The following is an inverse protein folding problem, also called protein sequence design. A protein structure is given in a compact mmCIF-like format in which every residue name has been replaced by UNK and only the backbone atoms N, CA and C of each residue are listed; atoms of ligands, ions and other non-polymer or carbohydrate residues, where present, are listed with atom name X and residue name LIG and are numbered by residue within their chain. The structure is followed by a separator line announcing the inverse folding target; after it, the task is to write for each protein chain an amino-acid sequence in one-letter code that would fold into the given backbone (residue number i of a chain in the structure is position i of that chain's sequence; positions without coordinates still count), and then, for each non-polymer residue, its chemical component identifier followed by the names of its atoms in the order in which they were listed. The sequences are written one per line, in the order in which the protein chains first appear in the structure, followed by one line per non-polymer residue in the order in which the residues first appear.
data_IF_642614645559
#
_entry.id   IF_642614645559
#
_cell.length_a   1.000
_cell.length_b   1.000
_cell.length_c   1.000
_cell.angle_alpha   90.00
_cell.angle_beta   90.00
_cell.angle_gamma   90.00
#
_symmetry.space_group_name_H-M   'P 1'
#
loop_
_entity.id
_entity.type
_entity.pdbx_description
1 polymer ?
#
# COMPACT_ATOMS: atom_id res chain seq x y z
N UNK A 1 -2.57 19.43 17.54
CA UNK A 1 -1.60 20.72 17.46
C UNK A 1 -0.97 20.40 16.29
N UNK A 2 -1.09 21.45 15.41
CA UNK A 2 -0.58 20.95 13.95
C UNK A 2 0.64 21.70 14.04
N UNK A 3 1.72 20.52 14.01
CA UNK A 3 3.29 21.56 14.06
C UNK A 3 3.39 21.53 12.55
N UNK A 4 3.24 22.70 11.76
CA UNK A 4 3.77 23.33 10.87
C UNK A 4 5.31 22.96 10.39
N UNK A 5 5.84 22.37 9.47
CA UNK A 5 6.95 22.29 9.30
C UNK A 5 7.64 23.64 8.91
N UNK A 6 9.02 23.97 9.02
CA UNK A 6 9.65 25.43 8.59
C UNK A 6 9.80 25.06 7.06
N UNK A 7 9.53 24.31 6.34
CA UNK A 7 9.59 24.18 4.43
C UNK A 7 8.01 24.21 4.64
N UNK A 8 7.08 24.18 5.14
CA UNK A 8 5.90 24.47 4.70
C UNK A 8 5.19 26.27 4.02
N UNK A 9 5.37 26.25 2.90
CA UNK A 9 4.59 27.75 2.32
C UNK A 9 3.50 27.22 2.80
N UNK A 10 1.99 26.93 2.63
CA UNK A 10 1.13 27.26 3.04
C UNK A 10 0.39 26.20 3.74
N UNK A 11 -0.94 26.83 4.53
CA UNK A 11 -1.40 25.14 5.51
C UNK A 11 -2.09 24.36 4.01
N UNK A 12 -2.19 22.82 4.46
CA UNK A 12 -2.47 21.84 3.50
C UNK A 12 -3.91 22.37 3.20
N UNK A 13 -3.85 21.52 2.09
CA UNK A 13 -5.34 22.05 1.29
C UNK A 13 -6.59 21.05 2.17
N UNK A 14 -6.06 20.10 2.46
CA UNK A 14 -6.90 18.89 3.15
C UNK A 14 -7.09 19.03 4.97
N UNK A 15 -7.86 18.83 5.02
CA UNK A 15 -7.84 18.82 6.70
C UNK A 15 -7.59 17.47 7.14
N UNK A 16 -7.32 17.07 8.12
CA UNK A 16 -6.64 16.04 9.28
C UNK A 16 -7.64 14.91 9.85
N UNK A 17 -9.04 15.51 9.72
CA UNK A 17 -10.03 14.70 10.18
C UNK A 17 -11.16 14.48 8.55
N UNK A 18 -10.36 15.23 7.02
CA UNK A 18 -11.00 15.00 6.05
C UNK A 18 -10.96 13.20 5.09
N UNK A 19 -12.36 13.01 5.27
CA UNK A 19 -12.13 11.18 4.65
C UNK A 19 -11.34 11.25 3.21
N UNK A 20 -10.27 10.02 3.15
CA UNK A 20 -9.87 9.80 1.92
C UNK A 20 -10.87 9.78 0.68
N UNK A 21 -11.85 9.03 1.05
CA UNK A 21 -12.52 8.15 0.19
C UNK A 21 -13.66 8.35 -0.87
N UNK A 22 -13.38 10.16 -0.64
CA UNK A 22 -14.42 11.25 -1.17
C UNK A 22 -14.68 10.70 -2.60
N UNK A 23 -16.54 10.62 -2.76
CA UNK A 23 -17.34 10.87 -3.68
C UNK A 23 -17.10 9.09 -4.53
N UNK A 24 -16.85 8.65 -3.72
CA UNK A 24 -16.91 7.04 -3.97
C UNK A 24 -17.89 6.13 -3.50
N UNK A 25 -17.98 5.43 -3.97
CA UNK A 25 -19.38 4.49 -3.29
C UNK A 25 -19.03 3.44 -2.52
N UNK A 26 -19.10 3.58 -1.45
CA UNK A 26 -18.92 2.89 -0.18
C UNK A 26 -19.57 1.45 0.07
N UNK A 27 -18.62 0.40 0.95
CA UNK A 27 -19.41 -0.90 0.89
C UNK A 27 -20.68 -0.08 2.07
N UNK A 28 -21.59 -1.41 2.42
CA UNK A 28 -22.80 -0.96 3.40
C UNK A 28 -21.99 -1.12 4.64
N UNK A 29 -21.28 -1.28 5.53
CA UNK A 29 -20.75 -1.77 6.51
C UNK A 29 -20.00 -0.24 7.25
N UNK A 30 -19.47 0.27 5.96
CA UNK A 30 -18.34 1.52 5.88
C UNK A 30 -19.65 2.70 5.94
N UNK A 31 -20.87 2.31 5.36
CA UNK A 31 -21.67 3.72 5.65
C UNK A 31 -22.41 3.55 7.05
N UNK A 32 -22.11 2.63 7.96
CA UNK A 32 -22.89 2.66 9.37
C UNK A 32 -22.01 3.69 10.48
N UNK A 33 -22.90 4.13 10.74
CA UNK A 33 -22.49 5.56 12.41
C UNK A 33 -21.43 4.18 13.18
N UNK A 34 -20.56 5.24 12.96
CA UNK A 34 -19.32 4.69 13.82
C UNK A 34 -18.02 3.67 13.10
N UNK A 35 -18.61 3.03 11.75
CA UNK A 35 -17.32 2.95 11.07
C UNK A 35 -15.84 3.75 10.62
N UNK A 36 -14.96 3.20 11.05
CA UNK A 36 -13.81 3.92 10.41
C UNK A 36 -13.43 3.75 9.13
N UNK A 37 -12.90 5.14 8.96
CA UNK A 37 -13.09 5.42 7.01
C UNK A 37 -11.96 6.37 7.29
N UNK A 38 -10.61 6.12 6.65
CA UNK A 38 -9.12 6.52 6.90
C UNK A 38 -9.28 7.91 6.55
N UNK A 39 -8.94 8.72 7.30
CA UNK A 39 -8.76 10.13 7.11
C UNK A 39 -7.33 10.64 6.63
N UNK A 40 -7.49 12.20 5.86
CA UNK A 40 -5.87 12.41 5.93
C UNK A 40 -5.24 12.92 6.84
N UNK A 41 -5.63 12.87 7.90
CA UNK A 41 -4.84 12.85 8.86
C UNK A 41 -4.56 11.87 9.47
N UNK A 42 -4.64 10.47 9.19
CA UNK A 42 -4.18 9.50 9.55
C UNK A 42 -2.78 9.31 9.00
N UNK A 43 -1.58 9.23 9.76
CA UNK A 43 0.10 9.35 9.67
C UNK A 43 1.10 8.18 9.15
N UNK A 44 -0.43 7.20 9.92
CA UNK A 44 0.72 5.47 9.85
C UNK A 44 0.06 4.80 8.46
N UNK A 45 -1.41 4.68 8.13
CA UNK A 45 -2.01 3.87 7.49
C UNK A 45 -3.29 4.33 7.03
N UNK A 46 -3.77 4.26 5.64
CA UNK A 46 -4.84 4.27 4.99
C UNK A 46 -5.03 3.13 4.94
N UNK A 47 -6.22 2.23 5.54
CA UNK A 47 -6.79 0.60 4.76
C UNK A 47 -7.95 1.20 4.41
N UNK A 48 -8.15 0.54 3.16
CA UNK A 48 -9.32 0.64 2.47
C UNK A 48 -10.27 -0.56 2.33
N UNK A 49 -9.53 -1.43 3.16
CA UNK A 49 -10.51 -2.77 3.45
C UNK A 49 -11.99 -3.25 4.20
N UNK A 50 -12.72 -3.48 3.85
CA UNK A 50 -14.38 -3.39 3.94
C UNK A 50 -14.83 -2.54 3.55
N UNK A 51 -14.14 -1.11 3.38
CA UNK A 51 -14.47 0.22 2.90
C UNK A 51 -14.91 0.46 1.08
N UNK A 52 -13.97 -0.16 0.70
CA UNK A 52 -13.92 -0.14 -0.94
C UNK A 52 -14.13 -1.84 -1.34
N UNK A 53 -14.94 -1.89 -2.49
CA UNK A 53 -14.91 -3.56 -2.89
C UNK A 53 -13.62 -3.64 -3.14
N UNK A 54 -12.87 -4.56 -2.54
CA UNK A 54 -11.29 -5.31 -3.16
C UNK A 54 -11.68 -6.28 -4.39
N UNK A 55 -10.95 -6.54 -5.46
CA UNK A 55 -10.97 -7.77 -6.37
C UNK A 55 -10.67 -8.68 -5.57
N UNK A 56 -11.23 -10.02 -5.83
CA UNK A 56 -11.04 -11.06 -5.33
C UNK A 56 -9.50 -11.76 -5.52
N UNK A 57 -9.11 -11.38 -6.78
CA UNK A 57 -7.39 -11.32 -6.89
C UNK A 57 -6.17 -10.80 -6.73
N UNK A 58 -6.66 -10.09 -5.69
CA UNK A 58 -6.36 -9.00 -4.92
C UNK A 58 -5.76 -9.10 -3.31
N UNK A 59 -4.74 -8.98 -2.68
CA UNK A 59 -4.56 -9.14 -1.19
C UNK A 59 -4.86 -8.03 -0.43
N UNK A 60 -5.15 -7.96 0.94
CA UNK A 60 -5.36 -7.18 1.41
C UNK A 60 -4.62 -6.16 1.85
N UNK A 61 -3.06 -6.46 1.63
CA UNK A 61 -2.34 -5.77 1.55
C UNK A 61 -2.03 -4.29 0.64
N UNK A 62 -2.43 -5.31 -0.68
CA UNK A 62 -2.76 -4.44 -1.74
C UNK A 62 -3.98 -2.68 -1.43
N UNK A 63 -4.78 -2.93 -0.68
CA UNK A 63 -5.43 -2.30 -0.21
C UNK A 63 -5.07 -1.18 1.23
N UNK A 64 -4.10 -1.17 1.34
CA UNK A 64 -3.55 -0.17 2.41
C UNK A 64 -2.54 0.42 2.15
N UNK A 65 -2.14 1.77 1.85
CA UNK A 65 -1.35 2.41 1.85
C UNK A 65 -0.37 2.65 3.41
N UNK A 66 0.18 1.97 3.53
CA UNK A 66 1.48 2.68 4.87
C UNK A 66 2.52 3.38 4.70
N UNK A 67 2.75 4.14 5.65
CA UNK A 67 3.30 5.55 5.38
C UNK A 67 4.90 5.31 6.19
N UNK A 68 5.43 4.06 6.33
CA UNK A 68 6.58 3.66 6.82
C UNK A 68 8.10 3.98 6.41
N UNK A 69 8.94 3.49 6.96
CA UNK A 69 10.48 3.54 6.62
C UNK A 69 10.71 5.42 6.46
N UNK A 70 11.29 5.12 5.01
CA UNK A 70 11.43 7.06 4.39
C UNK A 70 10.22 7.89 4.55
N UNK A 71 9.08 7.40 4.47
CA UNK A 71 7.69 7.98 4.82
C UNK A 71 7.22 8.19 6.08
N UNK A 72 8.08 7.99 7.57
CA UNK A 72 7.24 8.67 9.08
C UNK A 72 8.54 9.31 8.92
N UNK A 73 9.10 10.17 8.17
CA UNK A 73 9.71 11.27 7.97
C UNK A 73 8.66 12.34 7.54
N UNK A 74 8.34 13.53 8.52
CA UNK A 74 7.59 14.19 8.68
C UNK A 74 7.13 14.84 7.70
N UNK A 75 8.36 15.21 6.79
CA UNK A 75 7.88 15.90 5.00
C UNK A 75 7.91 15.28 4.09
N UNK A 76 8.02 14.12 4.35
CA UNK A 76 7.93 13.12 3.26
C UNK A 76 6.48 12.22 3.36
N UNK A 77 5.75 12.27 4.94
CA UNK A 77 4.53 11.94 4.87
C UNK A 77 3.24 12.44 4.60
N UNK A 78 4.04 14.48 4.79
CA UNK A 78 2.50 15.08 4.21
C UNK A 78 2.66 15.34 3.18
N UNK A 79 4.09 14.85 2.08
CA UNK A 79 3.84 15.44 1.59
C UNK A 79 3.12 14.38 0.33
N UNK A 80 3.58 13.42 0.53
CA UNK A 80 3.06 11.56 0.14
C UNK A 80 1.05 11.97 0.31
N UNK A 81 0.99 12.37 1.55
CA UNK A 81 -0.50 11.90 1.78
C UNK A 81 -1.23 13.02 0.73
N UNK A 82 -1.00 14.46 1.08
CA UNK A 82 -1.34 15.56 -0.03
C UNK A 82 -1.38 14.72 -1.39
N UNK A 83 0.17 14.45 -2.44
CA UNK A 83 -0.07 13.86 -3.75
C UNK A 83 -1.30 13.09 -3.65
N UNK A 84 -1.12 11.73 -2.75
CA UNK A 84 -2.73 10.81 -2.75
C UNK A 84 -3.75 11.58 -2.89
N UNK A 85 -4.03 12.19 -1.62
CA UNK A 85 -5.63 13.28 -1.83
C UNK A 85 -5.92 13.26 -3.30
N UNK A 86 -4.62 14.87 -3.47
CA UNK A 86 -5.13 14.89 -5.48
C UNK A 86 -5.18 14.11 -6.22
N UNK A 87 -4.54 13.38 -6.19
CA UNK A 87 -4.60 12.00 -7.12
C UNK A 87 -5.80 11.06 -6.94
N UNK A 88 -6.31 10.97 -5.90
CA UNK A 88 -7.22 10.01 -5.57
C UNK A 88 -8.65 11.03 -5.72
N UNK A 89 -9.15 12.18 -5.65
CA UNK A 89 -9.79 12.53 -5.33
C UNK A 89 -9.79 14.42 -6.16
N UNK A 90 -9.75 13.84 -7.56
CA UNK A 90 -9.43 15.13 -8.27
C UNK A 90 -10.57 16.02 -8.45
N UNK A 91 -12.06 15.31 -8.43
CA UNK A 91 -12.94 16.39 -8.39
C UNK A 91 -13.27 17.31 -7.04
N UNK A 92 -12.01 17.00 -6.02
CA UNK A 92 -12.04 18.12 -4.89
C UNK A 92 -12.11 19.44 -5.03
N UNK A 93 -13.51 19.93 -4.72
CA UNK A 93 -13.58 21.41 -4.71
C UNK A 93 -12.46 22.52 -4.73
N UNK A 94 -11.28 22.19 -3.74
CA UNK A 94 -10.02 23.13 -3.68
C UNK A 94 -9.32 22.53 -5.02
N UNK A 95 -9.07 21.06 -5.29
CA UNK A 95 -8.40 20.99 -6.29
C UNK A 95 -8.74 21.32 -7.57
N UNK A 96 -10.03 21.64 -8.00
CA UNK A 96 -10.25 21.96 -9.10
C UNK A 96 -10.42 22.92 -9.26
N UNK A 97 -10.17 24.05 -7.87
CA UNK A 97 -10.21 25.78 -8.27
C UNK A 97 -8.94 25.97 -8.25
N UNK A 98 -7.99 25.45 -8.21
CA UNK A 98 -6.02 25.79 -8.27
C UNK A 98 -5.97 25.17 -9.66
N UNK A 99 -6.47 24.65 -10.96
CA UNK A 99 -6.79 24.31 -11.80
C UNK A 99 -6.02 23.06 -12.20
N UNK A 100 -5.49 22.43 -11.14
CA UNK A 100 -4.56 21.38 -11.22
C UNK A 100 -5.55 20.16 -12.16
N UNK A 101 -5.26 19.61 -12.82
CA UNK A 101 -6.03 18.21 -13.79
C UNK A 101 -4.85 17.08 -13.48
N UNK A 102 -5.18 16.27 -13.19
CA UNK A 102 -4.30 14.91 -13.28
C UNK A 102 -5.88 14.12 -13.36
N UNK A 103 -4.90 12.79 -13.56
CA UNK A 103 -5.43 11.85 -13.94
C UNK A 103 -5.76 10.52 -13.05
N UNK A 104 -7.04 10.98 -13.03
CA UNK A 104 -7.64 10.64 -11.27
C UNK A 104 -7.32 8.94 -11.44
N UNK A 105 -7.13 8.64 -10.35
CA UNK A 105 -6.58 7.25 -10.11
C UNK A 105 -8.00 6.36 -9.22
N UNK A 106 -8.72 5.14 -10.17
CA UNK A 106 -10.03 4.69 -9.24
C UNK A 106 -9.67 3.25 -8.24
N UNK A 107 -8.76 2.92 -7.88
CA UNK A 107 -8.01 1.86 -7.29
C UNK A 107 -6.57 2.36 -6.01
N UNK A 108 -7.41 1.73 -5.07
CA UNK A 108 -6.65 1.72 -3.78
C UNK A 108 -4.91 1.47 -4.23
N UNK A 109 -4.67 0.49 -4.75
CA UNK A 109 -3.91 -0.21 -5.18
C UNK A 109 -2.64 0.28 -6.00
N UNK A 110 -3.08 1.30 -7.02
CA UNK A 110 -2.65 2.63 -7.44
C UNK A 110 -1.67 3.59 -6.45
N UNK A 111 -2.74 3.58 -5.24
CA UNK A 111 -1.98 4.84 -4.40
C UNK A 111 -0.88 4.16 -3.56
N UNK A 112 -0.99 2.89 -3.25
CA UNK A 112 0.09 1.87 -2.92
C UNK A 112 1.79 2.33 -3.56
N UNK A 113 1.01 1.83 -4.94
CA UNK A 113 1.94 2.66 -5.77
C UNK A 113 3.17 3.39 -5.94
N UNK A 114 2.02 4.72 -5.70
CA UNK A 114 2.53 5.86 -5.68
C UNK A 114 3.17 6.18 -3.93
N UNK A 115 2.71 6.11 -3.22
CA UNK A 115 3.43 5.85 -2.15
C UNK A 115 4.61 5.15 -2.10
N UNK A 116 4.60 4.14 -3.15
CA UNK A 116 6.11 3.17 -2.87
C UNK A 116 6.91 4.16 -3.79
N UNK A 117 6.73 4.66 -5.23
CA UNK A 117 7.17 5.40 -5.70
C UNK A 117 7.78 6.31 -5.13
N UNK A 118 7.31 7.67 -4.23
CA UNK A 118 7.71 8.20 -3.33
C UNK A 118 9.19 7.76 -2.19
N UNK A 119 8.38 7.04 -1.54
CA UNK A 119 9.77 6.41 -0.58
C UNK A 119 10.49 5.81 -1.18
N UNK A 120 10.33 5.09 -2.29
CA UNK A 120 11.56 4.92 -2.83
C UNK A 120 12.99 6.13 -3.74
N UNK A 121 12.29 7.07 -3.61
CA UNK A 121 12.82 8.94 -4.27
C UNK A 121 13.68 9.28 -3.06
N UNK A 122 12.56 9.04 -1.82
CA UNK A 122 13.66 9.53 -0.42
C UNK A 122 14.74 8.20 -0.06
N UNK A 123 14.52 7.18 -0.18
CA UNK A 123 15.71 6.16 -0.18
C UNK A 123 16.78 6.43 -1.08
N UNK A 124 16.15 6.72 -2.50
CA UNK A 124 17.22 6.65 -3.80
C UNK A 124 18.03 8.38 -3.10
N UNK A 125 17.49 9.35 -2.95
CA UNK A 125 18.69 10.42 -2.28
C UNK A 125 18.95 10.77 -1.43
N UNK A 126 19.00 9.78 -0.46
CA UNK A 126 20.01 9.27 0.99
C UNK A 126 20.89 8.24 0.50
N UNK A 127 20.72 7.52 -0.53
CA UNK A 127 21.68 6.84 -1.06
C UNK A 127 22.52 7.41 -1.80
N UNK A 128 22.59 8.50 -2.34
CA UNK A 128 23.21 8.99 -3.25
C UNK A 128 23.82 10.32 -3.05
N UNK A 129 23.65 10.40 -1.72
CA UNK A 129 24.13 12.07 -1.01
C UNK A 129 23.70 13.39 -1.14
N UNK A 130 22.37 13.24 -1.59
CA UNK A 130 21.26 13.99 -1.79
C UNK A 130 20.66 15.08 -0.50
N UNK A 131 20.05 16.35 -0.57
CA UNK A 131 19.37 17.04 0.46
C UNK A 131 18.43 16.37 0.82
N UNK A 132 17.75 16.07 1.86
CA UNK A 132 17.24 14.90 2.64
C UNK A 132 15.62 15.28 1.99
N UNK A 133 15.61 16.49 2.00
CA UNK A 133 14.13 16.99 1.67
C UNK A 133 14.04 17.19 0.14
N UNK A 134 13.13 17.47 -1.12
CA UNK A 134 13.12 17.30 -2.12
C UNK A 134 12.79 19.38 -2.54
N UNK A 135 12.80 19.99 -1.36
CA UNK A 135 12.94 21.65 -1.63
C UNK A 135 14.00 21.98 -1.93
N UNK A 136 15.03 21.51 -1.47
CA UNK A 136 16.55 21.78 -2.30
C UNK A 136 17.14 21.15 -3.35
N UNK A 137 16.29 20.04 -4.16
CA UNK A 137 16.27 19.58 -5.16
C UNK A 137 15.81 20.14 -6.84
N UNK A 138 16.39 19.74 -7.38
CA UNK A 138 16.64 20.10 -9.23
C UNK A 138 15.35 18.84 -10.08
N UNK A 139 15.36 19.57 -11.28
CA UNK A 139 15.19 19.07 -12.41
C UNK A 139 15.90 18.09 -12.60
N UNK A 140 17.11 18.27 -12.65
CA UNK A 140 18.39 17.43 -12.68
C UNK A 140 18.47 16.15 -11.79
N UNK A 141 18.08 16.18 -10.96
CA UNK A 141 18.09 15.18 -9.67
C UNK A 141 17.21 14.40 -10.16
N UNK A 142 15.80 14.73 -10.60
CA UNK A 142 14.67 14.01 -11.01
C UNK A 142 15.27 13.11 -11.94
N UNK A 143 15.78 14.05 -12.77
CA UNK A 143 16.06 12.99 -14.36
C UNK A 143 17.07 11.59 -13.66
N UNK A 144 18.13 12.11 -13.33
CA UNK A 144 19.46 11.40 -12.79
C UNK A 144 18.95 10.08 -11.82
N UNK A 145 17.82 10.45 -10.81
CA UNK A 145 17.07 9.21 -10.24
C UNK A 145 16.69 8.29 -11.54
N UNK A 146 15.89 8.60 -12.76
CA UNK A 146 15.23 7.55 -13.50
C UNK A 146 16.61 7.00 -14.43
N UNK A 147 17.71 7.71 -14.79
CA UNK A 147 18.59 7.78 -15.16
C UNK A 147 19.69 6.23 -14.31
N UNK A 148 19.37 6.18 -13.25
CA UNK A 148 20.08 5.44 -12.12
C UNK A 148 18.93 4.18 -11.82
N UNK A 149 17.58 4.57 -12.00
CA UNK A 149 16.91 3.42 -11.61
C UNK A 149 16.94 2.05 -13.06
N UNK A 150 16.64 3.12 -14.44
CA UNK A 150 17.02 2.47 -15.08
C UNK A 150 18.57 1.67 -15.37
N UNK A 151 19.42 2.36 -15.32
CA UNK A 151 20.74 1.64 -14.91
C UNK A 151 20.78 0.22 -13.53
N UNK A 152 20.35 0.67 -13.07
CA UNK A 152 20.20 -0.58 -11.89
C UNK A 152 19.14 -1.96 -12.88
N UNK A 153 18.94 -1.98 -14.00
CA UNK A 153 18.32 -2.97 -15.06
C UNK A 153 16.76 -3.14 -14.52
N UNK A 154 16.21 -2.08 -13.88
CA UNK A 154 14.64 -1.94 -13.64
C UNK A 154 13.90 -1.97 -14.93
N UNK A 155 13.04 -2.29 -14.90
CA UNK A 155 12.11 -3.06 -16.27
C UNK A 155 11.14 -1.62 -16.59
N UNK A 156 11.57 -1.62 -18.09
CA UNK A 156 10.49 0.03 -18.44
C UNK A 156 9.40 0.20 -18.37
N UNK A 157 8.60 -0.85 -17.77
CA UNK A 157 7.44 -0.66 -17.33
C UNK A 157 7.00 -0.19 -16.10
N UNK A 158 8.12 -0.36 -15.11
CA UNK A 158 8.20 0.11 -14.05
C UNK A 158 8.82 1.38 -13.46
N UNK A 159 9.86 1.78 -14.36
CA UNK A 159 10.55 3.60 -15.08
C UNK A 159 9.86 3.99 -15.48
N UNK A 160 8.68 3.73 -15.81
CA UNK A 160 7.23 4.53 -16.69
C UNK A 160 6.85 4.66 -15.47
N UNK A 161 5.87 3.78 -14.74
CA UNK A 161 5.15 4.16 -13.41
C UNK A 161 6.12 4.97 -12.41
N UNK A 162 7.77 5.34 -12.30
CA UNK A 162 8.66 6.60 -11.15
C UNK A 162 7.96 7.44 -12.61
N UNK A 163 8.60 7.37 -13.31
CA UNK A 163 7.91 8.79 -14.18
C UNK A 163 7.01 9.53 -14.10
N UNK A 164 5.65 8.81 -14.59
CA UNK A 164 4.34 9.27 -13.91
C UNK A 164 4.01 10.13 -12.74
N UNK A 165 5.10 9.52 -11.58
CA UNK A 165 4.90 9.57 -10.23
C UNK A 165 5.13 10.90 -10.09
N UNK A 166 6.78 11.07 -10.39
CA UNK A 166 7.14 12.72 -10.56
C UNK A 166 7.02 13.73 -11.28
N UNK A 167 6.26 13.59 -12.46
CA UNK A 167 5.21 14.00 -13.40
C UNK A 167 3.82 14.63 -12.82
N UNK A 168 3.36 13.77 -12.32
CA UNK A 168 2.15 14.25 -11.44
C UNK A 168 2.34 14.79 -10.44
N UNK A 169 3.25 14.61 -9.63
CA UNK A 169 3.76 15.68 -8.51
C UNK A 169 3.89 16.93 -8.71
N UNK A 170 5.04 16.88 -10.22
CA UNK A 170 5.57 18.70 -10.75
C UNK A 170 3.89 19.22 -10.96
N UNK A 171 2.68 18.52 -11.45
CA UNK A 171 1.77 19.29 -11.45
C UNK A 171 1.29 19.50 -10.72
N UNK A 172 0.87 18.66 -9.63
CA UNK A 172 0.64 19.02 -8.72
C UNK A 172 1.19 20.23 -7.81
N UNK A 173 2.35 20.32 -7.75
CA UNK A 173 3.27 21.83 -7.11
C UNK A 173 2.09 23.21 -6.56
N UNK A 174 1.13 23.51 -7.87
CA UNK A 174 0.36 24.66 -7.08
C UNK A 174 -0.92 23.85 -6.21
N UNK A 175 -1.08 22.64 -5.65
CA UNK A 175 -1.83 22.28 -4.64
C UNK A 175 -1.31 21.58 -3.04
N UNK A 176 0.25 21.58 -3.38
CA UNK A 176 1.37 20.73 -1.85
C UNK A 176 1.08 22.17 -1.43
N UNK A 177 1.21 21.41 -0.01
CA UNK A 177 1.75 22.79 0.64
C UNK A 177 3.37 22.86 1.06
N UNK A 178 3.48 21.39 0.90
CA UNK A 178 5.53 21.50 0.91
C UNK A 178 6.13 21.97 -1.03
N UNK A 179 7.17 22.40 -0.91
CA UNK A 179 7.78 22.56 -1.55
C UNK A 179 8.12 21.23 -2.93
N UNK A 180 8.14 21.23 -3.86
CA UNK A 180 8.99 19.99 -4.95
C UNK A 180 9.67 21.02 -6.10
N UNK A 181 10.79 20.13 -6.52
CA UNK A 181 11.52 20.48 -7.61
C UNK A 181 10.45 21.35 -8.80
N UNK A 182 10.79 22.83 -8.80
CA UNK A 182 10.01 23.44 -9.99
C UNK A 182 9.98 23.25 -11.46
N UNK A 183 9.20 22.75 -12.21
CA UNK A 183 8.80 22.35 -13.44
C UNK A 183 8.86 21.30 -14.01
N UNK A 184 8.27 20.59 -15.20
CA UNK A 184 7.78 19.66 -15.26
C UNK A 184 9.71 19.37 -15.47
N UNK A 185 10.01 17.36 -14.99
CA UNK A 185 11.04 17.21 -15.64
C UNK A 185 11.47 16.58 -17.17
N UNK A 186 10.43 16.60 -17.80
CA UNK A 186 10.52 16.01 -18.88
C UNK A 186 9.52 16.72 -19.91
N UNK A 187 9.49 18.10 -20.24
CA UNK A 187 8.24 18.69 -21.26
C UNK A 187 8.50 18.33 -22.44
N UNK A 188 7.41 17.93 -22.86
CA UNK A 188 6.88 17.40 -23.92
C UNK A 188 7.09 16.19 -24.00
N UNK A 189 7.13 14.76 -23.20
CA UNK A 189 7.66 14.25 -23.27
C UNK A 189 6.91 13.09 -22.12
N UNK A 190 6.38 11.99 -22.81
CA UNK A 190 5.42 10.62 -22.07
C UNK A 190 6.19 10.02 -21.28
N UNK A 191 5.69 9.58 -20.06
CA UNK A 191 6.22 8.77 -19.36
C UNK A 191 6.58 7.83 -20.17
N UNK A 192 6.06 6.87 -21.02
CA UNK A 192 6.51 6.07 -21.87
C UNK A 192 7.31 6.45 -22.68
N UNK A 193 7.45 7.15 -23.48
CA UNK A 193 9.08 8.29 -24.23
C UNK A 193 10.20 7.99 -23.65
N UNK A 194 10.13 8.51 -22.10
CA UNK A 194 11.26 8.39 -21.00
C UNK A 194 11.80 7.62 -20.40
N UNK A 195 10.67 6.63 -20.28
CA UNK A 195 10.82 5.00 -20.60
C UNK A 195 11.40 3.31 -21.09
N UNK A 196 11.67 4.76 -22.38
CA UNK A 196 11.67 3.65 -23.23
C UNK A 196 11.07 2.63 -24.04
N UNK A 197 9.99 2.60 -23.38
CA UNK A 197 9.05 1.43 -23.49
C UNK A 197 8.78 1.43 -25.34
N UNK A 198 9.20 -0.17 -25.81
CA UNK A 198 9.21 -0.15 -27.02
C UNK A 198 8.01 -0.40 -27.58
N UNK A 199 6.71 -0.42 -28.52
CA UNK A 199 5.46 -0.62 -28.58
C UNK A 199 6.31 -1.85 -29.91
N UNK A 200 6.83 -2.81 -29.05
CA UNK A 200 6.74 -4.30 -29.96
C UNK A 200 5.70 -4.11 -30.41
N UNK A 201 5.77 -4.61 -31.55
CA UNK A 201 4.38 -4.81 -32.82
C UNK A 201 4.23 -6.47 -32.34
N UNK A 202 5.42 -7.06 -32.36
CA UNK A 202 4.68 -8.58 -32.23
C UNK A 202 4.33 -9.15 -30.57
N UNK A 203 3.44 -9.72 -30.48
CA UNK A 203 2.86 -10.02 -29.38
C UNK A 203 3.40 -10.83 -28.52
N UNK A 204 4.59 -10.87 -27.43
CA UNK A 204 4.99 -11.24 -26.80
C UNK A 204 4.65 -12.77 -26.45
N UNK A 205 3.52 -12.92 -26.25
CA UNK A 205 2.51 -13.90 -25.53
C UNK A 205 1.82 -14.92 -27.08
N UNK A 206 2.27 -15.51 -27.88
CA UNK A 206 2.19 -16.41 -28.74
C UNK A 206 0.48 -17.25 -28.09
N UNK A 207 -0.52 -16.98 -29.60
CA UNK A 207 -1.72 -17.69 -29.09
C UNK A 207 -1.63 -19.15 -28.73
N UNK A 208 -2.26 -19.13 -27.16
CA UNK A 208 -2.45 -21.09 -27.04
C UNK A 208 -3.21 -21.67 -28.22
N UNK A 209 -2.38 -22.87 -28.78
CA UNK A 209 -2.61 -23.66 -29.62
C UNK A 209 -3.68 -24.12 -29.71
N UNK A 210 -4.87 -24.88 -30.68
CA UNK A 210 -5.96 -25.68 -30.16
C UNK A 210 -5.68 -26.93 -29.46
N UNK A 211 -5.01 -27.70 -29.74
CA UNK A 211 -4.32 -28.49 -28.85
C UNK A 211 -4.27 -28.46 -27.63
N UNK A 212 -3.83 -27.45 -26.80
CA UNK A 212 -3.33 -27.23 -25.56
C UNK A 212 -4.95 -26.44 -24.97
N UNK A 213 -5.34 -25.88 -25.72
CA UNK A 213 -6.60 -24.85 -25.69
C UNK A 213 -7.71 -25.64 -24.93
N UNK A 214 -8.15 -26.72 -25.99
CA UNK A 214 -9.31 -27.30 -25.53
C UNK A 214 -9.39 -28.16 -24.21
N UNK A 215 -8.09 -29.04 -24.17
CA UNK A 215 -7.61 -29.58 -23.15
C UNK A 215 -7.72 -29.30 -21.87
N UNK A 216 -7.15 -27.92 -22.28
CA UNK A 216 -7.39 -26.51 -20.73
C UNK A 216 -9.13 -26.53 -20.50
N UNK A 217 -9.46 -26.01 -21.80
CA UNK A 217 -10.97 -25.54 -21.29
C UNK A 217 -11.73 -26.84 -20.80
N UNK A 218 -12.08 -28.10 -20.85
CA UNK A 218 -11.99 -29.25 -20.85
C UNK A 218 -11.84 -29.60 -18.97
N UNK A 219 -10.63 -29.03 -18.76
CA UNK A 219 -9.90 -29.40 -17.73
C UNK A 219 -10.57 -28.13 -16.43
N UNK A 220 -11.24 -27.32 -16.98
CA UNK A 220 -11.40 -26.00 -16.32
C UNK A 220 -12.83 -26.14 -16.58
N UNK A 221 -13.72 -27.09 -17.41
CA UNK A 221 -15.23 -27.33 -17.06
C UNK A 221 -15.10 -28.57 -16.03
N UNK A 222 -14.18 -29.31 -16.12
CA UNK A 222 -14.96 -30.60 -15.25
C UNK A 222 -14.15 -29.74 -13.79
N UNK A 223 -13.58 -29.06 -13.61
CA UNK A 223 -13.56 -28.44 -12.17
C UNK A 223 -14.57 -27.60 -11.60
N UNK A 224 -15.36 -26.96 -12.54
CA UNK A 224 -16.62 -25.91 -12.08
C UNK A 224 -17.82 -26.65 -11.89
N UNK A 225 -17.74 -28.10 -12.81
CA UNK A 225 -19.22 -28.49 -12.66
C UNK A 225 -19.08 -29.96 -12.26
N UNK A 226 -17.94 -30.42 -12.30
CA UNK A 226 -17.75 -31.86 -11.30
C UNK A 226 -17.38 -31.57 -9.64
N UNK A 227 -16.02 -30.88 -9.44
CA UNK A 227 -15.40 -30.61 -8.42
C UNK A 227 -15.58 -29.55 -7.86
N UNK A 228 -16.67 -28.45 -8.35
CA UNK A 228 -17.29 -27.45 -7.09
C UNK A 228 -17.86 -27.58 -5.56
N UNK A 229 -19.02 -28.59 -6.66
CA UNK A 229 -19.84 -28.79 -5.22
C UNK A 229 -18.92 -29.28 -4.17
N UNK A 230 -18.27 -30.49 -4.60
CA UNK A 230 -17.42 -30.99 -3.32
C UNK A 230 -16.36 -30.01 -2.40
N UNK A 231 -15.56 -29.10 -3.74
CA UNK A 231 -14.66 -28.36 -2.75
C UNK A 231 -15.44 -26.90 -2.16
N UNK A 232 -16.75 -26.64 -2.58
CA UNK A 232 -17.79 -25.69 -1.86
C UNK A 232 -18.30 -26.37 0.16
N UNK A 233 -18.69 -27.64 -0.92
CA UNK A 233 -18.41 -28.30 1.20
C UNK A 233 -17.66 -28.25 1.87
N UNK A 234 -16.66 -28.83 1.13
CA UNK A 234 -15.21 -28.90 2.14
C UNK A 234 -14.81 -27.69 3.01
N UNK A 235 -14.89 -26.52 2.05
CA UNK A 235 -14.72 -25.33 2.37
C UNK A 235 -15.69 -24.60 3.74
N UNK A 236 -16.99 -25.07 3.21
CA UNK A 236 -18.14 -24.71 4.44
C UNK A 236 -17.44 -25.57 5.99
N UNK A 237 -16.97 -26.78 5.48
CA UNK A 237 -16.57 -27.44 6.93
C UNK A 237 -15.51 -27.42 7.34
N UNK A 238 -14.60 -26.79 6.62
CA UNK A 238 -13.16 -26.16 7.01
C UNK A 238 -13.66 -25.09 7.95
N UNK A 239 -14.44 -24.31 7.46
CA UNK A 239 -15.20 -23.00 8.04
C UNK A 239 -15.64 -23.31 9.73
N UNK A 240 -16.52 -24.48 9.31
CA UNK A 240 -17.15 -24.58 10.86
C UNK A 240 -15.90 -25.44 11.74
N UNK A 241 -15.37 -26.07 11.28
CA UNK A 241 -14.50 -26.93 12.42
C UNK A 241 -13.17 -25.62 13.14
N UNK A 242 -12.82 -24.34 12.02
CA UNK A 242 -12.41 -23.41 12.62
C UNK A 242 -13.10 -22.70 13.48
N UNK A 243 -14.22 -22.58 13.10
CA UNK A 243 -14.93 -21.56 14.40
C UNK A 243 -15.37 -22.27 15.67
N UNK A 244 -15.42 -23.72 15.50
CA UNK A 244 -15.73 -24.76 16.33
C UNK A 244 -14.25 -24.29 17.80
N UNK A 245 -12.99 -24.84 16.85
CA UNK A 245 -11.78 -24.75 17.39
C UNK A 245 -11.59 -22.91 18.14
N UNK A 246 -11.75 -22.40 17.59
CA UNK A 246 -11.87 -20.53 17.92
C UNK A 246 -12.75 -20.65 19.24
N UNK A 247 -13.71 -21.38 19.28
CA UNK A 247 -14.90 -21.44 20.49
C UNK A 247 -14.48 -22.05 21.08
N UNK A 248 -13.52 -23.18 21.13
CA UNK A 248 -12.97 -24.22 22.52
C UNK A 248 -11.47 -23.30 23.11
N UNK A 249 -10.91 -22.52 22.37
CA UNK A 249 -9.39 -21.77 22.94
C UNK A 249 -9.82 -20.55 23.96
N UNK A 250 -11.20 -20.24 23.64
CA UNK A 250 -11.93 -19.42 24.85
C UNK A 250 -11.86 -19.96 26.37
N UNK A 251 -12.36 -21.65 26.11
CA UNK A 251 -12.79 -22.11 27.35
C UNK A 251 -11.64 -22.84 27.55
N UNK A 252 -10.07 -22.67 27.06
CA UNK A 252 -8.91 -23.20 27.30
C UNK A 252 -8.52 -21.91 28.19
N UNK A 253 -8.75 -21.06 28.18
CA UNK A 253 -7.98 -19.87 28.71
C UNK A 253 -8.54 -20.02 30.07
N UNK A 254 -10.23 -19.90 30.40
CA UNK A 254 -11.05 -19.94 31.53
C UNK A 254 -10.34 -21.30 32.17
N UNK A 255 -10.62 -22.48 31.57
CA UNK A 255 -9.58 -23.97 32.37
C UNK A 255 -8.27 -23.69 32.96
N UNK A 256 -7.24 -23.15 32.19
CA UNK A 256 -6.39 -22.75 32.65
C UNK A 256 -6.02 -21.81 33.78
N UNK A 257 -7.16 -20.98 33.74
CA UNK A 257 -7.34 -19.78 34.84
C UNK A 257 -7.71 -21.02 36.19
N UNK A 258 -8.73 -21.49 35.86
CA UNK A 258 -8.95 -22.62 37.07
C UNK A 258 -8.53 -23.60 37.67
N UNK A 259 -7.40 -23.79 36.79
CA UNK A 259 -6.35 -25.08 36.87
C UNK A 259 -5.40 -23.88 37.51
N UNK A 260 -4.73 -23.15 37.52
CA UNK A 260 -3.34 -22.10 37.77
C UNK A 260 -3.97 -21.57 39.56
N UNK A 261 -5.53 -21.22 39.45
CA UNK A 261 -6.21 -21.58 40.93
C UNK A 261 -5.68 -22.37 41.60
N UNK A 262 -6.22 -23.37 41.35
CA UNK A 262 -5.91 -24.80 42.03
C UNK A 262 -4.91 -24.58 43.02
N UNK A 263 -4.73 -24.73 44.43
CA UNK A 263 -3.48 -25.00 45.15
C UNK A 263 -2.90 -25.82 45.22
N UNK A 264 -3.07 -27.14 44.38
CA UNK A 264 -2.82 -28.37 44.54
C UNK A 264 -1.84 -28.33 43.02
N UNK A 265 -1.83 -27.11 42.13
CA UNK A 265 -0.68 -27.50 40.76
C UNK A 265 0.37 -26.82 41.09
N UNK A 266 1.11 -26.28 42.48
CA UNK A 266 1.56 -25.34 42.51
C UNK A 266 3.33 -25.66 42.54
N UNK A 267 2.92 -27.15 43.39
CA UNK A 267 4.32 -28.11 43.53
C UNK A 267 4.79 -28.91 42.46
N UNK A 268 5.61 -27.66 41.52
CA UNK A 268 7.01 -28.79 40.97
C UNK A 268 8.18 -27.39 41.45
N UNK A 269 8.68 -27.18 42.09
CA UNK A 269 10.15 -27.11 42.14
C UNK A 269 11.04 -28.01 42.33
N UNK A 270 11.77 -28.18 41.22
CA UNK A 270 12.44 -29.18 41.35
C UNK A 270 13.93 -28.61 41.89
N UNK A 271 14.02 -29.49 42.89
CA UNK A 271 15.39 -28.93 44.20
C UNK A 271 16.88 -29.32 42.70
N UNK A 272 17.62 -27.86 42.56
CA UNK A 272 18.67 -28.00 42.11
C UNK A 272 19.85 -28.94 42.63
N UNK A 273 20.18 -30.13 42.80
CA UNK A 273 21.27 -30.43 43.86
C UNK A 273 22.65 -29.81 43.36
N UNK A 274 22.96 -28.97 44.53
CA UNK A 274 24.36 -28.80 44.06
C UNK A 274 25.32 -30.03 44.37
N UNK A 275 26.22 -30.39 43.27
CA UNK A 275 27.16 -30.93 43.50
C UNK A 275 28.51 -30.23 44.26
N UNK A 276 28.72 -30.98 45.62
CA UNK A 276 29.46 -30.29 46.30
C UNK A 276 30.88 -31.46 45.76
N UNK A 277 32.26 -31.43 45.56
CA UNK A 277 33.21 -32.22 45.16
C UNK A 277 34.47 -32.54 46.57
N UNK A 278 34.38 -33.70 46.83
CA UNK A 278 35.43 -34.21 48.30
C UNK A 278 36.91 -33.74 47.68
N UNK A 279 37.28 -32.74 48.55
CA UNK A 279 38.68 -32.92 48.77
C UNK A 279 39.16 -34.00 49.09
N UNK A 280 40.46 -34.45 48.27
CA UNK A 280 41.78 -34.70 48.94
C UNK A 280 42.70 -33.93 48.87
#
# INVERSE_FOLDING_TARGET
MILSLPEQRRPSLFREDEPVVQGRSLLPEAREPGAHIPRFGDRNIWNFNGILKRPANCTAASWMVHFSYELEDPYWNLLTREFLMVTFNPRHPEVLRSGVVLDGYGAPGTLVQMASRVRTAAKWAHKNGRPAHPDAWTVQDLRQRIIDLAAAGTRPDTVRGHVTALKNLAAAVPVLSLPWPAGDPWPGQSARSVAQLSTNTNLSTPAVPPETWFPLIRAAWAYIHDFAPDILRTARRHDELLAAANSSALDVDERLEEWLADPGTRSLSTPRRRRTMPRM
#
